data_IF_152847800854
#
_entry.id   IF_152847800854
#
_cell.length_a   1.000
_cell.length_b   1.000
_cell.length_c   1.000
_cell.angle_alpha   90.00
_cell.angle_beta   90.00
_cell.angle_gamma   90.00
#
_symmetry.space_group_name_H-M   'P 1'
#
loop_
_entity.id
_entity.type
_entity.pdbx_description
1 polymer ?
#
# COMPACT_ATOMS: atom_id res chain seq x y z
N UNK A 1 -10.79 -20.88 -17.59
CA UNK A 1 -9.04 -21.14 -17.16
C UNK A 1 -8.86 -20.99 -15.64
N UNK A 2 -7.71 -21.78 -15.49
CA UNK A 2 -7.03 -21.96 -14.18
C UNK A 2 -6.80 -19.95 -13.59
N UNK A 3 -7.29 -20.31 -12.06
CA UNK A 3 -6.36 -18.28 -12.11
C UNK A 3 -4.83 -18.93 -11.95
N UNK A 4 -4.09 -17.57 -12.28
CA UNK A 4 -2.68 -17.55 -12.14
C UNK A 4 -1.95 -17.80 -11.02
N UNK A 5 -1.19 -18.34 -11.08
CA UNK A 5 -0.24 -18.42 -9.40
C UNK A 5 0.33 -16.87 -9.15
N UNK A 6 1.04 -17.04 -8.20
CA UNK A 6 1.79 -15.57 -7.94
C UNK A 6 1.26 -14.07 -8.53
N UNK A 7 -0.09 -13.77 -8.58
CA UNK A 7 -0.26 -12.27 -9.17
C UNK A 7 0.97 -11.54 -8.69
N UNK A 8 1.52 -10.81 -9.60
CA UNK A 8 2.49 -9.90 -9.34
C UNK A 8 1.81 -8.63 -9.18
N UNK A 9 2.25 -7.34 -8.17
CA UNK A 9 1.75 -5.93 -8.36
C UNK A 9 2.37 -5.14 -7.63
N UNK A 10 2.07 -4.28 -7.46
CA UNK A 10 3.24 -2.80 -7.28
C UNK A 10 2.50 -2.26 -5.58
N UNK A 11 3.08 -1.73 -4.67
CA UNK A 11 1.81 -1.07 -3.64
C UNK A 11 1.59 -0.10 -3.90
N UNK A 12 2.00 0.75 -4.31
CA UNK A 12 1.51 2.06 -5.19
C UNK A 12 1.99 3.05 -5.12
N UNK A 13 3.35 3.56 -4.56
CA UNK A 13 3.76 4.96 -4.85
C UNK A 13 5.68 4.49 -5.93
N UNK A 14 5.70 5.62 -6.64
CA UNK A 14 6.67 5.54 -7.00
C UNK A 14 7.28 6.89 -7.25
N UNK A 15 8.54 6.82 -7.47
CA UNK A 15 9.43 8.36 -7.44
C UNK A 15 8.64 9.36 -8.34
N UNK A 16 8.41 10.33 -8.35
CA UNK A 16 8.36 11.32 -9.69
C UNK A 16 9.07 11.59 -9.86
N UNK A 17 9.16 11.83 -11.55
CA UNK A 17 10.30 12.65 -12.31
C UNK A 17 10.81 14.10 -11.89
N UNK A 18 12.05 14.09 -11.43
CA UNK A 18 12.45 15.52 -11.27
C UNK A 18 12.07 16.68 -12.10
N UNK A 19 11.52 16.55 -13.59
CA UNK A 19 11.56 17.61 -14.11
C UNK A 19 10.19 17.93 -13.45
N UNK A 20 9.33 16.61 -13.58
CA UNK A 20 7.83 17.29 -13.03
C UNK A 20 7.54 17.66 -11.54
N UNK A 21 8.50 17.28 -10.50
CA UNK A 21 8.80 18.50 -9.45
C UNK A 21 8.69 19.55 -9.51
N UNK A 22 9.48 20.12 -10.66
CA UNK A 22 10.20 21.54 -10.80
C UNK A 22 8.83 21.94 -11.41
N UNK A 23 8.45 21.71 -12.30
CA UNK A 23 7.07 22.10 -12.76
C UNK A 23 5.88 22.09 -11.81
N UNK A 24 5.68 21.12 -11.24
CA UNK A 24 4.47 21.55 -9.99
C UNK A 24 4.58 22.50 -9.36
N UNK A 25 6.13 23.01 -8.86
CA UNK A 25 6.30 23.90 -8.19
C UNK A 25 6.62 25.56 -8.32
N UNK A 26 6.31 25.67 -9.79
CA UNK A 26 6.80 26.23 -10.48
C UNK A 26 5.42 27.68 -10.32
N UNK A 27 5.29 28.78 -9.68
CA UNK A 27 4.65 29.91 -9.94
C UNK A 27 3.96 30.09 -11.29
N UNK A 28 4.53 29.87 -12.06
CA UNK A 28 4.43 30.57 -13.24
C UNK A 28 3.70 29.77 -14.68
N UNK A 29 4.08 28.56 -13.87
CA UNK A 29 2.89 27.47 -14.62
C UNK A 29 1.37 27.32 -14.52
N UNK A 30 0.48 27.14 -15.37
CA UNK A 30 -0.83 27.38 -15.01
C UNK A 30 -1.07 25.85 -14.44
N UNK A 31 -2.05 25.78 -13.15
CA UNK A 31 -2.72 24.53 -13.08
C UNK A 31 -3.29 23.73 -14.08
N UNK A 32 -3.88 24.10 -15.08
CA UNK A 32 -3.94 23.28 -16.26
C UNK A 32 -2.64 22.47 -17.32
N UNK A 33 -1.20 22.98 -17.39
CA UNK A 33 -0.67 22.44 -17.39
C UNK A 33 0.55 21.46 -16.13
N UNK A 34 0.09 21.80 -15.02
CA UNK A 34 0.55 21.06 -13.86
C UNK A 34 -0.08 19.82 -13.98
N UNK A 35 -1.73 19.73 -14.23
CA UNK A 35 -2.54 18.70 -14.50
C UNK A 35 -1.99 18.00 -15.68
N UNK A 36 -1.86 18.50 -16.74
CA UNK A 36 -1.46 17.65 -17.61
C UNK A 36 -0.01 16.75 -17.55
N UNK A 37 0.56 17.43 -16.95
CA UNK A 37 1.94 17.19 -16.39
C UNK A 37 1.96 15.81 -15.98
N UNK A 38 0.61 15.88 -14.71
CA UNK A 38 0.91 15.17 -14.14
C UNK A 38 0.39 13.37 -14.56
N UNK A 39 -0.72 14.17 -15.58
CA UNK A 39 -1.93 13.16 -16.67
C UNK A 39 -0.48 12.16 -17.42
N UNK A 40 1.02 13.19 -17.73
CA UNK A 40 1.77 12.46 -19.03
C UNK A 40 2.51 11.68 -18.05
N UNK A 41 2.78 12.06 -16.74
CA UNK A 41 3.72 10.94 -15.79
C UNK A 41 2.78 9.70 -15.52
N UNK A 42 1.51 9.91 -15.22
CA UNK A 42 0.69 8.78 -14.49
C UNK A 42 0.60 7.74 -15.96
N UNK A 43 0.08 7.90 -17.34
CA UNK A 43 0.35 7.47 -18.07
C UNK A 43 1.59 6.45 -18.47
N UNK A 44 2.81 7.44 -18.67
CA UNK A 44 3.91 6.57 -18.41
C UNK A 44 4.55 5.91 -17.30
N UNK A 45 3.86 5.74 -16.25
CA UNK A 45 4.11 4.91 -15.24
C UNK A 45 3.16 3.32 -15.52
N UNK A 46 1.69 3.58 -15.89
CA UNK A 46 0.85 2.72 -16.14
C UNK A 46 1.61 1.62 -17.33
N UNK A 47 1.96 2.22 -18.56
CA UNK A 47 2.82 1.72 -19.68
C UNK A 47 3.72 0.65 -19.14
N UNK A 48 4.72 1.82 -18.39
CA UNK A 48 5.66 0.69 -17.98
C UNK A 48 5.65 -0.49 -17.08
N UNK A 49 4.59 -0.24 -15.89
CA UNK A 49 4.11 -1.34 -14.97
C UNK A 49 3.46 -2.10 -15.46
N UNK A 50 2.33 -2.04 -16.89
CA UNK A 50 1.98 -3.24 -17.51
C UNK A 50 3.06 -3.92 -18.23
N UNK A 51 3.72 -2.81 -19.20
CA UNK A 51 5.20 -3.61 -19.69
C UNK A 51 6.18 -4.21 -19.31
N UNK A 52 6.45 -4.05 -17.86
CA UNK A 52 7.55 -5.33 -16.94
C UNK A 52 6.20 -6.49 -16.74
N UNK A 53 4.90 -6.52 -16.91
CA UNK A 53 4.37 -7.64 -16.86
C UNK A 53 3.55 -8.08 -15.81
N UNK A 54 3.37 -6.42 -14.56
CA UNK A 54 2.48 -6.51 -13.90
C UNK A 54 1.09 -7.11 -14.00
N UNK A 55 0.38 -7.88 -13.26
CA UNK A 55 -1.15 -8.12 -13.09
C UNK A 55 -1.88 -7.51 -12.88
N UNK A 56 -1.85 -6.35 -11.57
CA UNK A 56 -2.32 -5.66 -10.72
C UNK A 56 -1.08 -4.38 -10.74
N UNK A 57 -2.12 -3.05 -10.92
CA UNK A 57 -1.12 -1.95 -11.35
C UNK A 57 -2.26 -0.80 -10.45
N UNK A 58 -1.39 0.28 -10.00
CA UNK A 58 -2.49 1.59 -10.10
C UNK A 58 -1.64 2.95 -10.95
N UNK A 59 -0.96 4.03 -10.63
CA UNK A 59 -0.28 4.81 -11.36
C UNK A 59 1.14 5.39 -11.02
N UNK A 60 1.85 4.95 -9.69
CA UNK A 60 2.78 5.20 -8.73
C UNK A 60 2.11 6.15 -7.98
N UNK A 61 1.23 6.65 -7.97
CA UNK A 61 0.61 7.78 -6.95
C UNK A 61 0.90 8.69 -7.76
N UNK A 62 1.63 9.14 -8.56
CA UNK A 62 2.35 10.21 -9.42
C UNK A 62 1.68 11.91 -9.41
N UNK A 63 0.54 11.48 -8.81
CA UNK A 63 -0.27 13.15 -8.95
C UNK A 63 -0.51 13.47 -7.64
N UNK A 64 -0.70 12.73 -6.76
CA UNK A 64 -0.87 13.33 -5.08
C UNK A 64 0.49 13.62 -4.87
N UNK A 65 0.21 14.77 -3.88
CA UNK A 65 1.96 15.20 -2.78
C UNK A 65 2.48 13.95 -1.96
N UNK A 66 1.42 13.34 -1.37
CA UNK A 66 2.11 12.51 -0.07
C UNK A 66 0.85 11.83 0.33
N UNK A 67 1.24 10.37 0.65
CA UNK A 67 -0.28 9.52 1.58
C UNK A 67 -1.11 10.48 2.52
N UNK A 68 -0.46 11.01 3.34
CA UNK A 68 -0.81 11.85 4.31
C UNK A 68 -1.99 13.43 4.11
N UNK A 69 -0.54 13.83 3.53
CA UNK A 69 -1.18 15.58 3.02
C UNK A 69 -1.92 15.46 2.15
N UNK A 70 -2.03 14.96 1.13
CA UNK A 70 -3.11 14.79 0.18
C UNK A 70 -4.53 15.20 0.41
N UNK A 71 -4.82 13.87 1.45
CA UNK A 71 -6.29 13.26 1.94
C UNK A 71 -6.80 14.04 2.84
N UNK A 72 -5.93 14.71 3.37
CA UNK A 72 -6.13 15.99 4.68
C UNK A 72 -6.49 16.88 3.98
N UNK A 73 -6.67 17.36 2.70
CA UNK A 73 -6.89 18.76 2.09
C UNK A 73 -8.39 18.53 1.64
N UNK A 74 -8.83 17.43 1.76
CA UNK A 74 -10.63 17.31 1.12
C UNK A 74 -11.12 16.25 2.47
N UNK A 75 -10.24 16.55 3.76
CA UNK A 75 -11.48 16.31 5.14
C UNK A 75 -11.71 17.27 5.72
N UNK A 76 -12.57 17.65 6.06
CA UNK A 76 -13.43 18.63 7.00
C UNK A 76 -13.10 18.56 8.35
N UNK A 77 -12.47 19.27 8.75
CA UNK A 77 -12.13 19.23 10.36
C UNK A 77 -10.61 19.14 11.02
N UNK A 78 -9.73 19.52 9.50
CA UNK A 78 -7.83 19.05 9.41
C UNK A 78 -8.25 20.89 9.47
N UNK A 79 -6.57 20.82 10.06
CA UNK A 79 -5.51 22.63 10.01
C UNK A 79 -4.84 21.52 10.33
N UNK A 80 -3.99 22.38 9.17
CA UNK A 80 -2.28 22.27 9.30
C UNK A 80 -1.62 23.18 10.09
N UNK A 81 -0.67 22.13 11.30
CA UNK A 81 -0.50 23.04 12.48
C UNK A 81 1.24 23.37 11.63
N UNK A 82 1.11 22.93 10.50
CA UNK A 82 3.24 23.34 9.94
C UNK A 82 4.01 22.23 10.00
N UNK A 83 5.28 22.12 9.70
CA UNK A 83 6.18 21.51 8.88
C UNK A 83 6.90 20.84 10.76
N UNK A 84 6.68 18.91 11.17
CA UNK A 84 7.16 18.71 12.38
C UNK A 84 8.06 17.72 11.76
N UNK A 85 9.40 17.62 12.32
CA UNK A 85 10.81 16.67 12.10
C UNK A 85 10.05 15.15 12.20
N UNK A 86 10.27 14.29 10.87
CA UNK A 86 9.44 12.65 11.73
C UNK A 86 10.78 12.41 11.88
N UNK A 87 12.22 12.20 10.69
CA UNK A 87 12.90 11.26 11.42
C UNK A 87 14.12 11.92 10.57
N UNK A 88 15.62 12.02 10.68
CA UNK A 88 16.51 12.81 10.11
C UNK A 88 16.72 14.39 9.69
N UNK A 89 16.55 14.32 8.19
CA UNK A 89 16.35 15.82 8.13
C UNK A 89 14.96 15.80 7.51
N UNK A 90 14.27 14.70 7.31
CA UNK A 90 12.85 14.83 6.61
C UNK A 90 11.92 15.27 7.70
N UNK A 91 11.07 16.20 6.97
CA UNK A 91 9.88 16.97 7.53
C UNK A 91 7.94 16.45 6.65
N UNK A 92 7.17 17.07 7.95
CA UNK A 92 6.16 16.45 6.94
C UNK A 92 5.16 17.64 7.47
N UNK A 93 4.15 18.09 7.12
CA UNK A 93 3.43 19.08 7.55
C UNK A 93 2.06 17.96 7.64
N UNK A 94 2.22 18.32 9.38
CA UNK A 94 1.16 17.44 10.46
C UNK A 94 0.09 18.53 10.61
N UNK A 95 -1.55 17.93 10.73
CA UNK A 95 -2.48 18.82 11.09
C UNK A 95 -3.17 18.12 12.52
N UNK A 96 -3.79 18.63 12.81
CA UNK A 96 -4.78 19.17 14.05
C UNK A 96 -5.95 18.77 13.41
N UNK A 97 -7.32 17.99 14.26
CA UNK A 97 -7.96 17.75 14.23
C UNK A 97 -9.14 18.47 15.00
N UNK A 98 -9.65 20.30 15.13
CA UNK A 98 -10.01 21.04 15.22
C UNK A 98 -11.48 20.93 15.73
N UNK A 99 -12.54 20.41 15.02
CA UNK A 99 -14.00 20.10 14.37
C UNK A 99 -14.18 18.63 13.86
N UNK A 100 -15.12 18.34 14.39
CA UNK A 100 -15.66 17.11 13.88
C UNK A 100 -15.55 16.55 12.24
N UNK A 101 -15.07 15.81 12.11
CA UNK A 101 -14.11 15.20 10.95
C UNK A 101 -15.37 14.94 9.98
N UNK A 102 -15.46 14.77 8.73
CA UNK A 102 -16.38 14.75 7.80
C UNK A 102 -15.45 14.96 6.45
N UNK A 103 -16.07 14.08 5.16
CA UNK A 103 -15.83 13.77 4.09
C UNK A 103 -16.37 14.89 3.02
N UNK A 104 -15.34 15.53 2.54
CA UNK A 104 -15.78 16.97 1.79
C UNK A 104 -16.56 16.67 0.51
N UNK A 105 -15.14 16.07 -0.07
CA UNK A 105 -15.82 15.14 -1.67
C UNK A 105 -14.50 14.34 -2.41
N UNK A 106 -14.78 13.58 -3.38
CA UNK A 106 -14.33 12.68 -3.80
C UNK A 106 -12.62 12.87 -4.45
N UNK A 107 -11.64 13.04 -3.53
CA UNK A 107 -10.75 13.53 -3.88
C UNK A 107 -9.93 12.44 -4.92
N UNK A 108 -9.73 11.28 -5.17
CA UNK A 108 -9.51 10.50 -6.11
C UNK A 108 -9.98 10.29 -7.54
N UNK A 109 -11.34 10.71 -7.50
CA UNK A 109 -12.26 10.49 -9.00
C UNK A 109 -11.38 11.10 -9.70
N UNK A 110 -10.86 12.19 -10.17
CA UNK A 110 -10.59 12.42 -11.40
C UNK A 110 -9.17 11.68 -11.79
N UNK A 111 -8.96 11.28 -10.22
CA UNK A 111 -7.55 9.99 -10.38
C UNK A 111 -8.04 8.48 -11.22
N UNK A 112 -8.83 8.25 -10.22
CA UNK A 112 -9.39 6.56 -10.47
C UNK A 112 -10.12 6.50 -12.29
N UNK A 113 -10.61 7.71 -12.54
CA UNK A 113 -11.40 7.84 -14.16
C UNK A 113 -9.78 7.88 -14.64
N UNK A 114 -8.83 8.60 -14.74
CA UNK A 114 -7.83 8.14 -15.53
C UNK A 114 -6.97 7.17 -15.68
N UNK A 115 -7.00 6.66 -14.20
CA UNK A 115 -6.56 5.26 -14.56
C UNK A 115 -7.44 3.96 -14.63
N UNK A 116 -8.25 4.12 -15.16
CA UNK A 116 -9.58 3.11 -15.48
C UNK A 116 -9.53 3.61 -16.88
N UNK A 117 -9.42 4.60 -17.11
CA UNK A 117 -9.34 4.57 -18.77
C UNK A 117 -8.18 4.19 -19.74
N UNK A 118 -6.74 4.48 -18.79
CA UNK A 118 -6.02 4.07 -19.42
C UNK A 118 -5.17 2.56 -19.10
N UNK A 119 -5.91 1.86 -18.13
CA UNK A 119 -4.78 0.64 -18.05
C UNK A 119 -5.56 -0.27 -18.47
N UNK A 120 -4.66 -1.19 -18.54
CA UNK A 120 -5.49 -2.60 -19.32
C UNK A 120 -5.37 -3.51 -18.66
N UNK A 121 -4.27 -3.45 -17.59
CA UNK A 121 -4.34 -4.64 -16.32
C UNK A 121 -6.05 -3.93 -15.41
N UNK A 122 -5.62 -5.05 -14.26
CA UNK A 122 -6.26 -5.11 -13.38
C UNK A 122 -6.06 -3.82 -12.01
N UNK A 123 -6.52 -2.91 -11.55
CA UNK A 123 -7.07 -1.71 -10.88
C UNK A 123 -7.03 -2.08 -9.50
N UNK A 124 -5.56 -1.60 -8.58
CA UNK A 124 -5.64 -1.75 -7.05
C UNK A 124 -5.57 0.04 -6.48
N UNK A 125 -7.07 0.19 -6.13
CA UNK A 125 -6.99 2.10 -5.33
C UNK A 125 -6.65 2.21 -4.11
N UNK A 126 -4.78 2.42 -4.44
CA UNK A 126 -4.53 2.67 -2.70
C UNK A 126 -4.79 4.27 -2.03
N UNK A 127 -5.34 4.19 -0.98
CA UNK A 127 -6.23 4.94 -0.04
C UNK A 127 -5.73 5.20 1.59
N UNK A 128 -5.35 5.68 1.83
CA UNK A 128 -4.60 6.02 3.40
C UNK A 128 -5.70 5.80 4.15
N UNK A 129 -5.68 4.88 5.30
CA UNK A 129 -6.07 4.55 6.05
C UNK A 129 -6.68 5.20 7.42
N UNK A 130 -7.54 5.21 8.22
CA UNK A 130 -8.53 5.97 9.26
C UNK A 130 -7.34 5.89 10.61
N UNK A 131 -6.79 5.01 10.80
CA UNK A 131 -6.07 4.40 12.36
C UNK A 131 -4.73 5.73 11.69
N UNK A 132 -4.17 5.64 10.17
CA UNK A 132 -3.03 6.30 10.26
C UNK A 132 -3.02 8.03 10.51
N UNK A 133 -4.73 8.00 9.70
CA UNK A 133 -5.09 9.47 9.41
C UNK A 133 -5.14 10.31 11.07
N UNK A 134 -5.40 9.40 11.91
CA UNK A 134 -5.63 9.91 13.41
C UNK A 134 -3.95 9.95 14.12
N UNK A 135 -3.48 8.94 13.87
CA UNK A 135 -2.09 8.69 14.47
C UNK A 135 -0.94 9.84 13.74
N UNK A 136 -1.26 10.23 12.78
CA UNK A 136 -0.43 11.02 12.43
C UNK A 136 -0.81 12.70 12.48
N UNK A 137 -1.51 12.80 13.21
CA UNK A 137 -1.97 13.98 13.39
C UNK A 137 -2.53 14.20 15.03
N UNK A 138 -2.56 15.44 15.32
CA UNK A 138 -3.01 15.83 16.45
C UNK A 138 -4.19 16.25 16.92
N UNK A 139 -5.02 15.44 17.73
CA UNK A 139 -6.29 14.92 18.63
C UNK A 139 -7.00 16.27 19.34
N UNK A 140 -7.72 17.76 18.75
CA UNK A 140 -8.03 18.85 19.74
C UNK A 140 -9.37 19.00 19.94
N UNK A 141 -10.35 17.60 19.22
CA UNK A 141 -11.37 17.86 19.00
C UNK A 141 -12.22 16.41 20.13
N UNK A 142 -11.96 15.36 19.99
CA UNK A 142 -11.94 14.27 20.30
C UNK A 142 -11.48 13.38 21.47
N UNK A 143 -12.79 12.73 22.32
CA UNK A 143 -12.06 12.39 23.71
C UNK A 143 -11.06 11.85 23.69
N UNK A 144 -10.66 10.72 23.19
CA UNK A 144 -9.75 9.85 22.50
C UNK A 144 -9.35 9.09 21.24
N UNK A 145 -8.51 8.91 21.05
CA UNK A 145 -7.69 8.45 19.67
C UNK A 145 -8.88 7.58 19.03
N UNK A 146 -9.60 6.93 19.89
CA UNK A 146 -10.65 5.62 19.10
C UNK A 146 -11.55 6.32 18.64
N UNK A 147 -11.65 7.05 19.21
CA UNK A 147 -13.10 8.16 18.81
C UNK A 147 -13.24 8.77 17.49
N UNK A 148 -11.70 9.52 17.22
CA UNK A 148 -11.24 9.88 16.40
C UNK A 148 -10.94 9.14 14.84
N UNK A 149 -10.15 8.16 15.60
CA UNK A 149 -10.57 6.34 14.52
C UNK A 149 -11.57 6.15 13.60
N UNK A 150 -12.90 5.95 14.32
CA UNK A 150 -14.06 5.48 14.20
C UNK A 150 -14.63 6.48 13.88
N UNK A 151 -14.36 8.20 13.93
CA UNK A 151 -14.84 9.09 13.43
C UNK A 151 -14.61 8.98 12.00
N UNK A 152 -13.19 9.09 11.69
CA UNK A 152 -12.42 8.86 10.42
C UNK A 152 -13.04 7.83 9.53
N UNK A 153 -13.12 6.58 10.18
CA UNK A 153 -13.42 5.66 9.26
C UNK A 153 -15.04 5.36 8.59
N UNK A 154 -15.85 6.05 9.77
CA UNK A 154 -17.45 6.19 9.35
C UNK A 154 -17.54 6.88 8.18
N UNK A 155 -17.81 8.31 8.96
CA UNK A 155 -17.72 9.68 8.02
C UNK A 155 -16.67 10.06 6.90
N UNK A 156 -15.25 9.52 6.77
CA UNK A 156 -14.33 9.58 5.84
C UNK A 156 -14.50 8.55 4.91
N UNK A 157 -13.41 7.68 5.21
CA UNK A 157 -13.09 6.68 4.63
C UNK A 157 -14.30 5.78 4.10
N UNK A 158 -14.82 5.39 4.64
CA UNK A 158 -16.64 4.41 4.36
C UNK A 158 -16.92 5.25 3.06
N UNK A 159 -17.49 6.54 3.38
CA UNK A 159 -17.81 7.40 1.78
C UNK A 159 -17.28 7.74 0.61
N UNK A 160 -15.84 7.28 1.06
CA UNK A 160 -14.61 7.96 0.04
C UNK A 160 -14.92 6.63 -0.89
N UNK A 161 -14.82 5.39 0.23
CA UNK A 161 -14.70 3.72 -0.46
C UNK A 161 -15.87 3.57 -1.42
N UNK A 162 -16.72 3.81 -0.56
CA UNK A 162 -18.66 3.86 -1.67
C UNK A 162 -18.31 5.14 -3.05
N UNK A 163 -17.75 5.87 -3.28
CA UNK A 163 -17.62 6.68 -4.33
C UNK A 163 -16.83 5.90 -4.85
N UNK A 164 -15.78 5.36 -4.98
CA UNK A 164 -14.42 4.99 -5.43
C UNK A 164 -15.75 3.53 -6.01
N UNK A 165 -15.81 2.74 -5.33
CA UNK A 165 -17.17 1.10 -5.81
C UNK A 165 -18.01 1.96 -6.62
N UNK A 166 -18.51 3.25 -6.75
CA UNK A 166 -20.09 3.50 -7.95
C UNK A 166 -19.33 4.04 -9.00
N UNK A 167 -17.67 4.44 -8.70
CA UNK A 167 -16.94 4.57 -9.45
C UNK A 167 -16.40 3.64 -11.01
N UNK A 168 -16.87 2.18 -10.07
CA UNK A 168 -16.44 0.61 -10.57
C UNK A 168 -15.10 0.34 -10.31
N UNK A 169 -14.33 1.02 -8.76
CA UNK A 169 -13.53 0.41 -8.24
C UNK A 169 -13.68 -0.93 -7.67
N UNK A 170 -12.79 -1.83 -8.40
CA UNK A 170 -13.17 -3.55 -7.54
C UNK A 170 -11.76 -3.83 -6.70
N UNK A 171 -10.95 -3.11 -6.33
CA UNK A 171 -10.00 -3.72 -5.37
C UNK A 171 -9.60 -2.12 -4.61
N UNK A 172 -9.65 -2.63 -3.61
CA UNK A 172 -9.05 -0.61 -2.47
C UNK A 172 -8.27 -2.02 -1.79
N UNK A 173 -6.69 -0.53 -1.67
CA UNK A 173 -5.96 -0.83 -0.64
C UNK A 173 -6.40 0.09 0.27
N UNK A 174 -6.31 0.09 1.27
CA UNK A 174 -6.20 0.67 2.76
C UNK A 174 -4.65 0.58 3.48
N UNK A 175 -4.21 1.82 3.31
CA UNK A 175 -2.29 1.57 4.03
C UNK A 175 -2.60 2.06 4.93
N UNK A 176 -2.08 1.37 5.88
CA UNK A 176 -1.45 1.36 7.40
C UNK A 176 -0.57 1.63 8.03
N UNK A 177 0.80 2.26 7.71
CA UNK A 177 1.86 1.69 8.14
C UNK A 177 1.76 2.55 9.30
N UNK A 178 1.10 3.35 10.46
CA UNK A 178 1.12 3.48 11.68
C UNK A 178 0.47 2.08 12.35
N UNK A 179 -0.72 1.39 11.69
CA UNK A 179 -1.72 0.27 12.39
C UNK A 179 -0.34 -0.79 12.81
N UNK A 180 0.66 -1.53 12.74
CA UNK A 180 1.16 -2.11 13.83
C UNK A 180 2.54 -1.49 14.82
N UNK A 181 2.78 0.36 14.78
CA UNK A 181 3.40 0.49 15.38
C UNK A 181 2.97 0.77 17.00
N UNK A 182 1.82 0.63 16.97
CA UNK A 182 1.17 0.74 18.43
C UNK A 182 0.86 -1.16 19.25
N UNK A 183 1.16 -1.83 19.37
CA UNK A 183 0.72 -2.88 20.18
C UNK A 183 -0.58 -3.12 21.29
N UNK A 184 -0.59 -2.18 21.61
CA UNK A 184 -1.77 -2.34 22.51
C UNK A 184 -3.15 -1.37 22.05
N UNK A 185 -2.76 -0.88 20.75
CA UNK A 185 -3.62 -0.16 19.63
C UNK A 185 -4.31 -1.27 18.96
N UNK A 186 -4.04 -2.53 18.96
CA UNK A 186 -4.66 -3.48 17.63
C UNK A 186 -6.10 -3.79 17.52
N UNK A 187 -6.57 -3.28 18.70
CA UNK A 187 -8.72 -3.54 18.49
C UNK A 187 -8.66 -2.22 17.84
N UNK A 188 -8.45 -1.09 18.43
CA UNK A 188 -8.57 -0.12 17.47
C UNK A 188 -8.17 0.10 16.21
N UNK A 189 -7.25 -0.50 15.54
CA UNK A 189 -6.71 -0.66 14.32
C UNK A 189 -7.82 -1.57 13.51
N UNK A 190 -7.99 -2.74 14.09
CA UNK A 190 -9.27 -3.52 13.51
C UNK A 190 -10.68 -2.93 13.23
N UNK A 191 -11.07 -2.47 14.38
CA UNK A 191 -12.10 -1.79 14.26
C UNK A 191 -11.99 -0.26 12.90
N UNK A 192 -10.95 0.44 12.60
CA UNK A 192 -10.59 1.08 11.83
C UNK A 192 -11.10 0.78 10.41
N UNK A 193 -10.40 -0.60 10.35
CA UNK A 193 -10.93 -1.14 9.15
C UNK A 193 -12.11 -2.01 8.49
N UNK A 194 -12.49 -2.49 9.96
CA UNK A 194 -13.94 -2.93 10.03
C UNK A 194 -15.02 -2.01 9.67
N UNK A 195 -14.86 -0.99 10.22
CA UNK A 195 -15.65 0.43 10.40
C UNK A 195 -15.86 1.25 8.57
N UNK A 196 -14.34 1.10 8.21
CA UNK A 196 -13.75 1.81 7.18
C UNK A 196 -14.66 0.93 5.79
N UNK A 197 -14.67 -0.24 5.96
CA UNK A 197 -15.30 -1.23 5.03
C UNK A 197 -16.87 -1.65 4.95
N UNK A 198 -17.47 -1.31 5.85
CA UNK A 198 -19.09 -1.50 6.46
C UNK A 198 -19.88 -1.59 5.23
N UNK A 199 -20.48 -2.59 4.76
CA UNK A 199 -21.42 -2.78 3.68
C UNK A 199 -20.58 -2.36 2.09
N UNK A 200 -19.36 -2.58 2.39
CA UNK A 200 -18.21 -2.28 0.76
C UNK A 200 -18.88 -3.54 0.11
N UNK A 201 -18.83 -3.22 -1.28
CA UNK A 201 -18.87 -4.86 -1.72
C UNK A 201 -17.51 -4.46 -3.33
N UNK A 202 -16.27 -4.69 -2.48
CA UNK A 202 -14.71 -4.49 -3.30
C UNK A 202 -14.18 -5.48 -2.56
N UNK A 203 -12.62 -5.96 -3.34
CA UNK A 203 -11.77 -6.69 -2.21
C UNK A 203 -10.74 -5.46 -1.69
N UNK A 204 -11.10 -5.82 -0.25
CA UNK A 204 -10.06 -5.37 0.43
C UNK A 204 -8.31 -5.68 0.58
N UNK A 205 -7.77 -4.79 0.56
CA UNK A 205 -6.43 -5.02 0.86
C UNK A 205 -5.93 -4.02 2.13
N UNK A 206 -5.22 -4.59 2.43
CA UNK A 206 -4.67 -3.73 3.92
C UNK A 206 -3.15 -4.07 3.32
N UNK A 207 -2.40 -2.71 3.54
CA UNK A 207 -1.27 -2.49 3.28
C UNK A 207 -0.24 -2.12 4.57
N UNK A 208 0.34 -3.12 5.19
CA UNK A 208 0.88 -2.63 6.73
C UNK A 208 2.36 -2.81 6.58
N UNK A 209 3.09 -1.42 7.38
CA UNK A 209 4.19 -1.34 7.05
C UNK A 209 5.01 -1.58 8.17
N UNK A 210 6.00 -1.31 8.75
CA UNK A 210 7.41 -1.05 9.97
C UNK A 210 6.23 -1.97 10.94
N UNK A 211 6.32 -3.01 10.93
CA UNK A 211 5.66 -4.03 11.99
C UNK A 211 7.36 -4.38 12.63
N UNK A 212 7.17 -3.34 13.96
CA UNK A 212 8.81 -3.60 14.62
C UNK A 212 8.91 -4.87 15.37
N UNK A 213 7.61 -5.76 15.43
CA UNK A 213 7.62 -6.89 15.98
C UNK A 213 7.03 -8.51 14.89
N UNK A 214 6.99 -8.32 13.80
CA UNK A 214 7.78 -9.51 12.68
C UNK A 214 6.31 -9.54 11.93
N UNK A 215 4.97 -8.48 12.37
CA UNK A 215 3.42 -8.61 11.97
C UNK A 215 3.00 -9.72 13.26
N UNK A 216 3.84 -10.03 14.15
CA UNK A 216 3.13 -10.88 15.14
C UNK A 216 1.84 -10.65 16.23
N UNK A 217 1.79 -8.80 16.36
CA UNK A 217 0.62 -8.46 17.38
C UNK A 217 -0.38 -8.39 15.63
N UNK A 218 -0.02 -8.31 14.37
CA UNK A 218 -1.21 -8.40 13.65
C UNK A 218 -1.86 -9.36 13.47
N UNK A 219 -1.07 -10.51 13.75
CA UNK A 219 -1.43 -12.40 12.94
C UNK A 219 -2.66 -12.10 13.65
N UNK A 220 -3.12 -12.36 14.94
CA UNK A 220 -4.03 -12.54 15.67
C UNK A 220 -5.61 -11.94 15.06
N UNK A 221 -5.02 -10.74 14.54
CA UNK A 221 -6.04 -9.67 14.50
C UNK A 221 -6.59 -10.18 13.20
N UNK A 222 -5.52 -10.46 12.15
CA UNK A 222 -6.22 -11.20 10.88
C UNK A 222 -7.02 -11.22 10.51
N UNK A 223 -8.26 -12.47 11.39
CA UNK A 223 -9.09 -13.38 10.45
C UNK A 223 -10.42 -12.30 11.05
N UNK A 224 -10.17 -11.58 12.20
CA UNK A 224 -11.35 -10.72 12.15
C UNK A 224 -11.40 -9.26 11.92
N UNK A 225 -10.33 -8.56 11.10
CA UNK A 225 -10.44 -7.78 10.15
C UNK A 225 -11.29 -8.15 8.83
N UNK A 226 -12.24 -7.41 8.12
CA UNK A 226 -13.15 -7.61 7.02
C UNK A 226 -11.64 -7.41 5.69
N UNK A 227 -10.56 -7.90 5.44
CA UNK A 227 -9.97 -7.50 4.49
C UNK A 227 -9.90 -9.09 3.74
N UNK A 228 -9.59 -9.02 2.10
CA UNK A 228 -9.32 -10.19 1.65
C UNK A 228 -7.56 -10.39 1.66
N UNK A 229 -7.16 -9.50 1.63
CA UNK A 229 -5.43 -9.69 1.46
C UNK A 229 -5.16 -8.67 2.31
N UNK A 230 -3.95 -9.05 2.59
CA UNK A 230 -2.73 -8.14 3.60
C UNK A 230 -1.38 -8.62 2.27
N UNK A 231 -0.61 -6.87 2.57
CA UNK A 231 0.08 -6.98 1.67
C UNK A 231 1.53 -6.19 2.71
N UNK A 232 2.34 -6.95 3.03
CA UNK A 232 3.38 -7.05 3.93
C UNK A 232 4.63 -6.81 3.77
N UNK A 233 5.52 -6.71 4.44
CA UNK A 233 7.39 -6.17 4.38
C UNK A 233 8.00 -7.47 4.63
N UNK A 234 8.74 -8.43 4.33
CA UNK A 234 9.49 -9.24 4.60
C UNK A 234 11.16 -9.51 4.14
N UNK A 235 10.69 -8.82 2.65
CA UNK A 235 12.46 -9.02 2.20
C UNK A 235 13.90 -8.37 3.14
N UNK A 236 13.12 -6.76 3.68
CA UNK A 236 14.31 -6.30 4.61
C UNK A 236 14.43 -7.14 5.73
N UNK A 237 13.94 -7.72 6.24
CA UNK A 237 14.21 -9.14 7.42
C UNK A 237 15.11 -10.13 7.08
N UNK A 238 15.18 -10.77 5.31
CA UNK A 238 15.35 -11.66 5.13
C UNK A 238 16.83 -11.89 4.54
N UNK A 239 17.54 -13.09 4.24
CA UNK A 239 18.65 -12.69 3.99
C UNK A 239 18.83 -12.12 2.36
N UNK A 240 19.92 -12.59 1.66
CA UNK A 240 20.54 -12.44 0.74
C UNK A 240 20.83 -13.62 -0.28
N UNK A 241 21.11 -15.12 0.74
CA UNK A 241 20.96 -16.11 0.33
C UNK A 241 20.61 -16.65 -0.53
N UNK A 242 20.46 -17.26 -1.56
CA UNK A 242 19.07 -18.60 -2.30
C UNK A 242 19.56 -19.77 -1.46
N UNK A 243 18.22 -20.30 -2.24
CA UNK A 243 17.43 -21.71 -0.82
C UNK A 243 16.16 -21.18 -0.47
N UNK A 244 15.85 -22.20 -0.12
CA UNK A 244 14.18 -22.02 0.62
C UNK A 244 14.33 -22.85 2.14
N UNK A 245 15.49 -22.97 2.83
CA UNK A 245 15.22 -23.37 4.21
C UNK A 245 14.56 -22.67 4.92
N UNK A 246 14.51 -22.65 6.26
CA UNK A 246 14.18 -21.58 7.38
C UNK A 246 15.42 -20.56 7.31
N UNK A 247 16.56 -21.25 7.62
CA UNK A 247 17.79 -20.64 7.85
C UNK A 247 18.47 -19.63 6.79
N UNK A 248 17.68 -19.56 5.31
CA UNK A 248 18.21 -18.94 3.95
C UNK A 248 16.96 -17.93 3.93
N UNK A 249 15.45 -18.30 4.37
CA UNK A 249 14.29 -17.66 4.67
C UNK A 249 13.69 -16.84 5.91
N UNK A 250 14.88 -16.62 6.53
CA UNK A 250 14.46 -15.67 8.21
C UNK A 250 13.33 -14.78 8.05
N UNK A 251 13.23 -14.05 7.33
CA UNK A 251 12.29 -12.75 7.32
C UNK A 251 10.86 -13.13 7.00
N UNK A 252 10.67 -14.40 6.69
CA UNK A 252 9.79 -14.91 5.87
C UNK A 252 8.86 -16.34 7.10
N UNK A 253 9.57 -16.02 8.86
CA UNK A 253 9.08 -17.42 9.80
C UNK A 253 7.51 -17.05 9.84
N UNK A 254 7.21 -15.24 10.05
CA UNK A 254 5.84 -15.10 10.59
C UNK A 254 4.43 -15.67 9.67
N UNK A 255 5.16 -16.07 8.31
CA UNK A 255 3.56 -16.74 7.62
C UNK A 255 3.27 -18.09 8.33
N UNK A 256 4.20 -18.75 8.85
CA UNK A 256 3.72 -19.73 9.75
C UNK A 256 2.89 -19.51 10.86
N UNK A 257 3.02 -18.20 11.61
CA UNK A 257 2.01 -17.64 12.52
C UNK A 257 0.30 -17.57 12.23
N UNK A 258 0.85 -16.79 10.85
CA UNK A 258 -0.73 -16.40 9.99
C UNK A 258 -1.68 -17.54 10.31
N UNK A 259 -1.14 -18.86 9.65
CA UNK A 259 -2.10 -20.19 9.74
C UNK A 259 -1.96 -20.49 10.52
N UNK A 260 -1.22 -20.51 12.03
CA UNK A 260 -1.54 -21.00 13.32
C UNK A 260 -2.80 -20.49 13.85
N UNK A 261 -2.72 -18.81 13.66
CA UNK A 261 -4.24 -17.63 13.85
C UNK A 261 -5.11 -17.94 12.77
N UNK A 262 -5.45 -19.13 12.17
CA UNK A 262 -6.25 -19.82 11.45
C UNK A 262 -6.92 -18.71 10.29
N UNK A 263 -5.50 -17.35 9.81
CA UNK A 263 -5.85 -17.23 8.86
C UNK A 263 -6.30 -17.46 7.39
N UNK A 264 -7.20 -17.28 6.66
CA UNK A 264 -7.77 -18.27 5.31
C UNK A 264 -7.60 -16.93 4.13
N UNK A 265 -7.19 -15.88 4.34
CA UNK A 265 -7.51 -14.89 2.77
C UNK A 265 -6.30 -14.67 2.44
N UNK A 266 -5.17 -13.77 1.26
CA UNK A 266 -4.58 -14.00 0.64
C UNK A 266 -3.91 -13.12 1.22
N UNK A 267 -2.19 -13.61 0.98
CA UNK A 267 -1.20 -12.76 1.59
C UNK A 267 -0.06 -12.14 -0.21
N UNK A 268 0.23 -11.16 0.26
CA UNK A 268 1.13 -10.10 -0.37
C UNK A 268 2.12 -10.24 0.30
N UNK A 269 3.35 -11.00 -0.65
CA UNK A 269 4.51 -11.46 -0.08
C UNK A 269 5.35 -10.28 -0.42
N UNK A 270 6.08 -9.21 0.31
CA UNK A 270 7.05 -8.42 0.01
C UNK A 270 8.28 -9.13 -0.25
N UNK A 271 8.64 -9.37 -1.74
CA UNK A 271 9.64 -9.92 -1.95
C UNK A 271 11.43 -8.79 -2.33
N UNK A 272 11.42 -7.69 -2.61
CA UNK A 272 12.13 -7.27 -2.55
C UNK A 272 12.12 -6.15 -1.68
N UNK A 273 13.37 -5.86 -0.83
CA UNK A 273 13.66 -4.53 -0.29
C UNK A 273 13.65 -3.40 -0.75
N UNK A 274 12.80 -1.66 -0.45
CA UNK A 274 12.35 -1.39 -1.09
C UNK A 274 13.46 -0.01 -0.26
N UNK A 275 14.09 -0.30 0.88
CA UNK A 275 15.21 0.24 1.56
C UNK A 275 16.58 0.56 0.93
N UNK A 276 17.07 -0.62 0.00
CA UNK A 276 18.36 -0.57 -0.58
C UNK A 276 18.03 -0.49 -2.25
N UNK A 277 19.28 0.61 -2.35
CA UNK A 277 19.38 0.33 -4.19
C UNK A 277 19.81 -1.10 -5.26
N UNK A 278 20.45 -1.95 -4.06
CA UNK A 278 21.01 -3.26 -4.83
C UNK A 278 19.36 -3.94 -5.23
N UNK A 279 19.71 -4.57 -6.36
CA UNK A 279 18.78 -5.26 -7.31
C UNK A 279 18.59 -6.66 -6.70
N UNK A 280 17.47 -7.47 -6.07
CA UNK A 280 17.36 -9.08 -5.66
C UNK A 280 17.49 -9.58 -7.20
N UNK A 281 17.90 -11.00 -6.96
CA UNK A 281 18.22 -11.68 -8.44
C UNK A 281 17.00 -12.13 -8.64
N UNK A 282 16.49 -12.75 -9.95
CA UNK A 282 14.99 -13.23 -10.11
C UNK A 282 14.93 -14.49 -9.62
N UNK A 283 15.81 -15.56 -9.09
CA UNK A 283 16.30 -16.51 -8.10
C UNK A 283 15.70 -16.21 -6.85
N UNK A 284 16.61 -15.61 -6.44
CA UNK A 284 15.95 -15.16 -4.68
C UNK A 284 14.46 -14.91 -4.56
N UNK A 285 14.20 -14.09 -5.62
CA UNK A 285 12.80 -13.66 -5.56
C UNK A 285 12.06 -15.43 -5.57
N UNK A 286 12.13 -16.16 -6.67
CA UNK A 286 11.72 -17.27 -6.67
C UNK A 286 11.75 -18.03 -5.01
N UNK A 287 12.71 -18.01 -4.65
CA UNK A 287 13.07 -18.97 -3.86
C UNK A 287 11.91 -18.64 -2.60
N UNK A 288 12.31 -17.02 -2.20
CA UNK A 288 11.04 -16.48 -1.40
C UNK A 288 9.83 -16.72 -1.60
N UNK A 289 9.63 -16.92 -2.79
CA UNK A 289 7.74 -17.50 -2.95
C UNK A 289 7.34 -18.58 -2.73
N UNK A 290 8.63 -20.09 -3.32
CA UNK A 290 8.48 -21.40 -2.92
C UNK A 290 8.30 -21.45 -1.32
N UNK A 291 9.25 -20.66 -0.98
CA UNK A 291 9.31 -20.80 0.64
C UNK A 291 8.15 -20.30 1.16
N UNK A 292 7.30 -19.04 0.95
CA UNK A 292 6.02 -18.70 1.05
C UNK A 292 4.86 -19.42 1.10
N UNK A 293 5.28 -20.21 -0.06
CA UNK A 293 4.00 -21.48 -0.68
C UNK A 293 3.87 -22.45 0.53
N UNK A 294 5.39 -23.20 0.58
CA UNK A 294 5.50 -24.08 2.08
C UNK A 294 4.91 -23.60 3.02
N UNK A 295 5.87 -22.34 3.80
CA UNK A 295 5.22 -21.97 5.04
C UNK A 295 3.29 -21.88 5.07
N UNK A 296 2.81 -21.02 4.24
CA UNK A 296 1.38 -20.16 4.19
C UNK A 296 0.44 -21.90 3.74
N UNK A 297 0.68 -23.21 2.89
CA UNK A 297 0.28 -24.54 2.63
C UNK A 297 -0.74 -24.23 1.59
N UNK A 298 -0.98 -23.16 0.89
CA UNK A 298 -1.72 -22.79 -0.23
C UNK A 298 -1.40 -21.43 -0.89
N UNK A 299 -0.74 -21.93 -2.09
CA UNK A 299 -0.14 -21.21 -3.07
C UNK A 299 -0.51 -20.14 -3.89
N UNK A 300 -2.29 -20.68 -3.95
CA UNK A 300 -3.09 -19.43 -4.55
C UNK A 300 -3.79 -18.59 -3.92
N UNK A 301 -3.34 -18.60 -2.61
CA UNK A 301 -3.31 -17.21 -2.28
C UNK A 301 -1.97 -16.24 -1.58
N UNK A 302 -0.76 -16.74 -2.11
CA UNK A 302 0.18 -16.07 -2.60
C UNK A 302 0.01 -14.68 -3.66
N UNK A 303 0.44 -13.69 -3.29
CA UNK A 303 0.45 -12.53 -4.13
C UNK A 303 1.84 -12.27 -4.08
N UNK A 304 2.30 -11.47 -5.12
CA UNK A 304 3.98 -11.20 -4.96
C UNK A 304 3.90 -9.36 -5.64
N UNK A 305 4.84 -8.86 -3.98
CA UNK A 305 4.90 -7.30 -4.35
C UNK A 305 6.32 -6.88 -4.09
N UNK A 306 6.59 -5.36 -3.75
CA UNK A 306 7.67 -4.93 -3.27
C UNK A 306 7.43 -5.20 -1.72
N UNK A 307 8.61 -5.08 -0.75
CA UNK A 307 8.35 -4.81 1.04
C UNK A 307 6.81 -3.45 0.58
N UNK A 308 6.99 -2.50 0.26
CA UNK A 308 6.21 -1.58 0.58
C UNK A 308 6.30 -0.31 -0.87
N UNK A 309 5.87 0.48 -0.79
CA UNK A 309 6.48 1.84 -2.03
C UNK A 309 7.87 1.92 -2.63
N UNK A 310 7.62 2.34 -3.51
CA UNK A 310 9.30 2.59 -4.01
C UNK A 310 9.42 3.97 -4.15
N UNK A 311 8.86 5.15 -3.53
CA UNK A 311 8.73 6.31 -4.07
C UNK A 311 9.96 7.28 -3.55
N UNK A 312 11.26 6.43 -2.08
CA UNK A 312 12.01 6.56 -2.12
C UNK A 312 13.57 5.74 -3.07
N UNK A 313 12.85 5.22 -3.86
CA UNK A 313 14.27 4.94 -4.56
C UNK A 313 14.39 5.57 -6.14
N UNK A 314 15.27 5.61 -7.12
CA UNK A 314 15.06 5.87 -8.25
C UNK A 314 14.43 5.30 -8.75
N UNK A 315 13.85 5.63 -10.03
CA UNK A 315 13.04 5.09 -10.96
C UNK A 315 13.99 4.00 -11.67
N UNK A 316 14.65 3.94 -11.86
CA UNK A 316 15.92 2.97 -12.46
C UNK A 316 15.63 1.71 -11.60
N UNK A 317 16.01 2.14 -10.21
CA UNK A 317 16.04 0.78 -9.32
C UNK A 317 14.70 0.59 -9.04
N UNK A 318 13.84 1.25 -8.97
CA UNK A 318 12.41 0.35 -9.17
C UNK A 318 11.92 -0.01 -10.01
N UNK A 319 11.97 0.23 -10.88
CA UNK A 319 11.55 -0.54 -12.07
C UNK A 319 12.92 -1.89 -12.26
N UNK A 320 13.55 -1.54 -12.18
CA UNK A 320 15.14 -3.07 -11.86
C UNK A 320 14.18 -3.56 -10.97
N UNK A 321 14.04 -3.75 -9.90
CA UNK A 321 13.02 -4.31 -8.74
C UNK A 321 12.17 -4.86 -9.66
N UNK A 322 11.14 -4.11 -9.64
CA UNK A 322 9.81 -4.89 -10.38
C UNK A 322 9.88 -5.82 -11.66
N UNK A 323 10.72 -5.94 -12.31
CA UNK A 323 11.30 -6.57 -13.28
C UNK A 323 11.58 -7.74 -12.71
N UNK A 324 12.45 -8.00 -11.74
CA UNK A 324 13.08 -8.83 -11.02
C UNK A 324 12.08 -9.37 -10.37
N UNK A 325 11.58 -8.72 -9.75
CA UNK A 325 10.19 -9.48 -9.12
C UNK A 325 9.07 -10.44 -10.16
N UNK A 326 8.71 -10.13 -11.44
CA UNK A 326 8.02 -10.26 -12.45
C UNK A 326 8.85 -11.66 -13.17
N UNK A 327 9.91 -11.51 -13.45
CA UNK A 327 10.66 -12.67 -12.92
C UNK A 327 10.94 -14.07 -12.57
N UNK A 328 11.12 -13.17 -10.67
CA UNK A 328 11.23 -14.44 -10.14
C UNK A 328 9.71 -14.88 -9.91
N UNK A 329 8.87 -14.52 -10.07
CA UNK A 329 7.97 -14.98 -10.05
C UNK A 329 7.14 -16.03 -11.15
N UNK A 330 7.61 -15.66 -12.70
CA UNK A 330 7.45 -16.69 -13.50
C UNK A 330 8.40 -17.93 -13.46
N UNK A 331 9.34 -17.78 -12.42
CA UNK A 331 10.29 -18.77 -12.00
C UNK A 331 10.00 -19.37 -10.89
N UNK A 332 8.85 -19.25 -10.13
CA UNK A 332 8.40 -19.99 -9.33
C UNK A 332 7.46 -20.57 -9.84
N UNK A 333 6.14 -19.83 -10.59
CA UNK A 333 5.15 -20.81 -11.16
C UNK A 333 5.92 -21.94 -12.20
N UNK A 334 7.06 -21.71 -13.34
CA UNK A 334 8.01 -23.03 -13.48
C UNK A 334 8.05 -24.06 -13.02
N UNK A 335 8.34 -23.66 -11.56
CA UNK A 335 8.50 -25.08 -10.15
C UNK A 335 7.70 -25.53 -9.86
N UNK A 336 6.08 -25.02 -9.70
CA UNK A 336 4.83 -25.81 -9.05
C UNK A 336 4.24 -26.18 -10.65
N UNK A 337 4.62 -26.24 -11.97
CA UNK A 337 3.94 -26.89 -12.88
C UNK A 337 3.92 -28.13 -13.07
#
# INVERSE_FOLDING_TARGET
>A
MSKKLFPTQEIGSLKKPSQLLKLVKDPDVSNEIKAKKRNDAALLNIRTLEDLGLDIIYDGEVRRVEMYEEPVRYIEGFDFAGKVRSWDNKYYNKARITSPVNYKNNFHENEFKFVKQNAKKEIKVPVTGAYTLADWSYNEHYKSKEDLVIALAKKVLRPLIKDLVKLGAKIIQIDEPAGTSHPSEMDIFRESINESVKGINAKIVVHACFSGNDYKVLAPQMPEIKAQQYTLEFANRDTWNLGTSDKARKGFHVLKLFREHGFKGEIGIGVTDVHVDDIESPELVRDRILYAAKALGDPTKIYVNPDCGLRTRTRTVAFDKINSLVKGAELARQKLK
#
